data_IF_276042020192
#
_entry.id   IF_276042020192
#
_cell.length_a   1.000
_cell.length_b   1.000
_cell.length_c   1.000
_cell.angle_alpha   90.00
_cell.angle_beta   90.00
_cell.angle_gamma   90.00
#
_symmetry.space_group_name_H-M   'P 1'
#
loop_
_entity.id
_entity.type
_entity.pdbx_description
1 polymer ?
#
# COMPACT_ATOMS: atom_id res chain seq x y z
N UNK A 1 26.29 45.86 -12.07
CA UNK A 1 25.08 46.89 -11.76
C UNK A 1 24.61 45.87 -10.68
N UNK A 2 24.24 46.74 -9.73
CA UNK A 2 23.48 46.19 -8.71
C UNK A 2 21.76 45.52 -8.88
N UNK A 3 21.51 44.56 -8.60
CA UNK A 3 19.95 43.82 -8.76
C UNK A 3 18.89 44.34 -8.30
N UNK A 4 17.99 45.21 -9.11
CA UNK A 4 17.08 46.13 -8.24
C UNK A 4 16.10 45.06 -7.44
N UNK A 5 16.39 45.24 -5.65
CA UNK A 5 15.26 45.08 -4.94
C UNK A 5 13.82 45.68 -4.85
N UNK A 6 13.15 44.01 -4.97
CA UNK A 6 11.64 44.69 -4.96
C UNK A 6 10.94 45.14 -3.63
N UNK A 7 9.78 45.22 -3.24
CA UNK A 7 9.42 45.48 -1.79
C UNK A 7 9.68 44.56 -0.55
N UNK A 8 9.62 43.16 -1.04
CA UNK A 8 9.82 42.09 -0.19
C UNK A 8 11.84 42.10 0.47
N UNK A 9 12.32 42.56 -0.46
CA UNK A 9 14.18 42.64 0.00
C UNK A 9 14.83 40.77 -0.36
N UNK A 10 14.00 40.26 -1.69
CA UNK A 10 14.01 39.20 -2.19
C UNK A 10 14.56 39.65 -3.46
N UNK A 11 15.96 38.56 -4.00
CA UNK A 11 16.52 38.89 -4.88
C UNK A 11 15.24 38.26 -6.43
N UNK A 12 15.72 38.60 -7.61
CA UNK A 12 15.36 38.05 -8.36
C UNK A 12 15.00 36.67 -8.84
N UNK A 13 15.81 36.06 -8.31
CA UNK A 13 16.57 34.33 -8.30
C UNK A 13 15.77 33.42 -7.67
N UNK A 14 15.45 34.29 -6.49
CA UNK A 14 14.83 33.31 -5.46
C UNK A 14 13.32 33.53 -5.59
N UNK A 15 12.72 35.21 -6.07
CA UNK A 15 11.69 34.75 -6.59
C UNK A 15 10.96 34.25 -7.55
N UNK A 16 12.10 33.67 -8.49
CA UNK A 16 12.18 33.10 -9.53
C UNK A 16 12.05 31.47 -8.98
N UNK A 17 12.28 31.15 -8.50
CA UNK A 17 12.61 29.72 -7.95
C UNK A 17 11.05 29.87 -6.98
N UNK A 18 10.32 30.32 -6.56
CA UNK A 18 9.59 30.30 -5.36
C UNK A 18 8.29 30.29 -6.79
N UNK A 19 7.86 31.12 -7.73
CA UNK A 19 6.82 31.06 -8.76
C UNK A 19 6.91 29.76 -9.26
N UNK A 20 8.21 28.62 -9.69
CA UNK A 20 8.23 27.66 -10.07
C UNK A 20 7.56 27.09 -9.53
N UNK A 21 7.88 27.05 -7.84
CA UNK A 21 7.68 26.08 -6.72
C UNK A 21 6.22 25.73 -6.91
N UNK A 22 5.66 27.18 -6.98
CA UNK A 22 4.38 27.41 -6.91
C UNK A 22 3.39 26.80 -8.03
N UNK A 23 3.71 26.80 -9.12
CA UNK A 23 3.72 26.25 -10.57
C UNK A 23 3.26 24.92 -10.33
N UNK A 24 4.93 24.66 -9.97
CA UNK A 24 4.71 22.69 -10.08
C UNK A 24 3.66 21.85 -9.06
N UNK A 25 3.37 22.47 -7.90
CA UNK A 25 2.75 22.44 -6.66
C UNK A 25 1.02 22.65 -7.49
N UNK A 26 0.93 23.51 -8.38
CA UNK A 26 -0.53 23.57 -8.65
C UNK A 26 -1.38 22.40 -9.11
N UNK A 27 -2.95 22.13 -8.29
CA UNK A 27 -3.33 21.07 -8.57
C UNK A 27 -3.91 20.81 -10.40
N UNK A 28 -3.74 19.87 -10.54
CA UNK A 28 -4.23 19.20 -12.36
C UNK A 28 -5.57 20.09 -12.85
N UNK A 29 -6.37 20.50 -12.00
CA UNK A 29 -7.97 20.97 -12.50
C UNK A 29 -7.49 22.89 -12.64
N UNK A 30 -7.11 23.47 -11.76
CA UNK A 30 -6.22 24.12 -11.15
C UNK A 30 -5.27 25.12 -12.69
N UNK A 31 -4.41 24.37 -12.71
CA UNK A 31 -3.76 24.69 -13.69
C UNK A 31 -3.90 24.53 -15.22
N UNK A 32 -4.99 23.99 -15.56
CA UNK A 32 -6.02 23.74 -16.74
C UNK A 32 -6.47 25.02 -16.90
N UNK A 33 -7.32 25.13 -15.93
CA UNK A 33 -7.99 26.80 -16.05
C UNK A 33 -6.97 27.75 -15.86
N UNK A 34 -5.72 27.93 -15.85
CA UNK A 34 -4.77 28.57 -15.35
C UNK A 34 -4.43 29.02 -17.32
N UNK A 35 -4.08 27.81 -17.47
CA UNK A 35 -3.44 27.76 -19.10
C UNK A 35 -4.63 28.23 -20.02
N UNK A 36 -5.59 27.91 -19.72
CA UNK A 36 -6.76 28.11 -20.89
C UNK A 36 -7.20 29.45 -20.54
N UNK A 37 -7.13 30.12 -19.32
CA UNK A 37 -7.47 31.65 -19.06
C UNK A 37 -6.23 32.48 -19.58
N UNK A 38 -4.85 31.84 -19.91
CA UNK A 38 -3.58 32.27 -20.67
C UNK A 38 -4.53 32.63 -21.96
N UNK A 39 -4.67 31.31 -22.80
CA UNK A 39 -4.74 30.97 -24.08
C UNK A 39 -5.80 32.05 -24.49
N UNK A 40 -6.98 32.44 -23.59
CA UNK A 40 -8.09 32.93 -24.02
C UNK A 40 -7.77 34.39 -23.97
N UNK A 41 -6.74 34.74 -23.46
CA UNK A 41 -6.68 36.33 -23.01
C UNK A 41 -5.93 37.07 -24.10
N UNK A 42 -6.43 38.10 -23.94
CA UNK A 42 -5.86 39.26 -25.20
C UNK A 42 -4.76 39.76 -25.48
N UNK A 43 -3.70 39.43 -24.57
CA UNK A 43 -1.81 39.57 -25.14
C UNK A 43 -1.46 38.25 -25.86
N UNK A 44 -2.45 36.79 -25.30
CA UNK A 44 -1.51 35.59 -25.60
C UNK A 44 -2.50 35.68 -28.03
N UNK A 45 -3.69 35.84 -27.72
CA UNK A 45 -4.11 35.81 -29.15
C UNK A 45 -3.23 36.85 -30.10
N UNK A 46 -2.99 37.93 -29.79
CA UNK A 46 -2.39 38.98 -29.99
C UNK A 46 -1.08 38.82 -30.54
N UNK A 47 -0.26 37.72 -29.48
CA UNK A 47 1.26 37.22 -29.23
C UNK A 47 1.53 36.47 -30.66
N UNK A 48 1.95 37.39 -32.09
CA UNK A 48 2.75 36.59 -33.05
C UNK A 48 3.93 35.63 -32.81
N UNK A 49 4.61 36.06 -31.93
CA UNK A 49 6.05 35.67 -31.82
C UNK A 49 6.25 34.19 -30.91
N UNK A 50 4.72 33.73 -30.79
CA UNK A 50 4.57 32.65 -30.08
C UNK A 50 3.67 31.59 -30.86
N UNK A 51 3.74 30.50 -30.61
CA UNK A 51 2.84 29.39 -31.41
C UNK A 51 2.70 28.15 -30.19
N UNK A 52 1.59 27.42 -29.99
CA UNK A 52 1.12 26.67 -29.03
C UNK A 52 1.63 25.20 -30.00
N UNK A 53 2.18 24.23 -29.41
CA UNK A 53 2.03 23.12 -29.86
C UNK A 53 2.50 22.04 -28.93
N UNK A 54 2.51 20.64 -28.62
CA UNK A 54 2.47 19.35 -27.90
C UNK A 54 4.14 19.06 -28.07
N UNK A 55 4.68 18.71 -26.86
CA UNK A 55 5.32 18.13 -26.71
C UNK A 55 6.12 16.85 -27.47
N UNK A 56 6.70 16.58 -28.16
CA UNK A 56 7.50 15.43 -28.59
C UNK A 56 7.45 14.65 -28.31
N UNK A 57 6.38 13.26 -28.70
CA UNK A 57 5.97 11.83 -28.00
C UNK A 57 4.83 12.34 -27.38
N UNK A 58 4.00 13.33 -26.97
CA UNK A 58 3.14 13.51 -26.00
C UNK A 58 2.13 13.16 -27.00
N UNK A 59 1.61 11.81 -26.35
CA UNK A 59 -0.18 11.38 -27.02
C UNK A 59 -1.19 11.65 -25.64
N UNK A 60 -2.35 11.93 -26.30
CA UNK A 60 -3.44 12.04 -25.73
C UNK A 60 -4.71 11.54 -25.58
N UNK A 61 -5.67 11.40 -24.71
CA UNK A 61 -6.83 10.26 -25.05
C UNK A 61 -8.05 11.22 -24.73
N UNK A 62 -8.70 11.15 -26.09
CA UNK A 62 -9.66 11.73 -27.18
C UNK A 62 -10.84 11.33 -25.88
N UNK A 63 -10.48 9.89 -25.29
CA UNK A 63 -12.23 9.48 -24.62
C UNK A 63 -12.09 10.68 -23.21
N UNK A 64 -10.81 10.69 -22.63
CA UNK A 64 -10.71 11.64 -21.48
C UNK A 64 -11.11 12.18 -21.32
N UNK A 65 -10.99 13.09 -22.38
CA UNK A 65 -11.66 14.66 -22.58
C UNK A 65 -12.50 15.42 -22.46
N UNK A 66 -13.24 14.36 -22.66
CA UNK A 66 -14.97 14.36 -23.02
C UNK A 66 -15.53 13.98 -21.60
N UNK A 67 -15.24 13.03 -20.92
CA UNK A 67 -15.94 12.94 -19.47
C UNK A 67 -16.19 13.95 -18.28
N UNK A 68 -17.58 14.37 -18.37
CA UNK A 68 -17.13 15.45 -17.24
C UNK A 68 -17.25 15.18 -15.95
N UNK A 69 -17.06 14.03 -15.49
CA UNK A 69 -16.44 12.97 -14.19
C UNK A 69 -15.29 12.43 -14.30
N UNK A 70 -14.38 13.25 -15.02
CA UNK A 70 -12.85 12.51 -15.11
C UNK A 70 -12.19 12.82 -13.79
N UNK A 71 -11.57 11.85 -13.30
CA UNK A 71 -11.08 11.37 -11.72
C UNK A 71 -9.54 12.11 -11.72
N UNK A 72 -9.20 13.21 -10.68
CA UNK A 72 -7.94 14.18 -10.85
C UNK A 72 -6.48 13.36 -11.34
N UNK A 73 -6.56 12.76 -12.34
CA UNK A 73 -5.72 12.05 -12.84
C UNK A 73 -4.80 13.23 -13.63
N UNK A 74 -3.01 12.97 -14.35
CA UNK A 74 -2.68 13.19 -15.33
C UNK A 74 -3.20 12.97 -16.52
N UNK A 75 -3.50 11.48 -16.47
CA UNK A 75 -3.65 10.44 -17.94
C UNK A 75 -3.94 9.45 -17.56
N UNK A 76 -3.65 8.29 -18.19
CA UNK A 76 -3.60 6.85 -18.45
C UNK A 76 -2.18 5.92 -18.77
N UNK A 77 -2.18 5.34 -18.11
CA UNK A 77 -0.81 4.20 -18.78
C UNK A 77 -1.90 2.90 -19.10
N UNK A 78 -1.32 2.84 -20.68
CA UNK A 78 -2.22 1.81 -21.60
C UNK A 78 -1.17 0.56 -22.24
N UNK A 79 -1.40 -0.04 -22.59
CA UNK A 79 -0.71 -1.68 -22.86
C UNK A 79 -1.18 -1.08 -24.39
N UNK A 80 0.20 -0.88 -25.33
CA UNK A 80 -0.17 -0.94 -26.94
C UNK A 80 0.92 -2.18 -27.78
N UNK A 81 1.11 -2.38 -28.45
CA UNK A 81 2.01 -3.16 -28.94
C UNK A 81 2.79 -2.96 -29.48
N UNK A 82 4.18 -3.41 -28.17
CA UNK A 82 5.18 -3.14 -28.20
C UNK A 82 5.82 -2.56 -26.53
N UNK A 83 4.71 -2.25 -26.05
CA UNK A 83 5.11 -1.84 -24.30
C UNK A 83 3.60 -1.20 -23.96
N UNK A 84 4.24 -0.32 -22.50
CA UNK A 84 3.58 0.52 -22.29
C UNK A 84 3.81 2.02 -23.02
N UNK A 85 2.49 2.61 -22.80
CA UNK A 85 2.42 4.05 -23.37
C UNK A 85 1.68 4.90 -22.31
N UNK A 86 2.16 5.78 -22.29
CA UNK A 86 1.50 7.17 -21.39
C UNK A 86 0.29 7.94 -22.03
N UNK A 87 -0.55 8.26 -22.07
CA UNK A 87 -1.69 9.03 -22.65
C UNK A 87 -2.20 10.29 -21.82
N UNK A 88 -2.03 11.34 -21.69
CA UNK A 88 -2.71 12.37 -21.32
C UNK A 88 -3.86 12.75 -21.78
N UNK A 89 -4.77 12.91 -20.43
CA UNK A 89 -6.07 13.52 -20.24
C UNK A 89 -6.49 14.13 -21.07
N UNK A 90 -5.46 15.48 -21.17
CA UNK A 90 -6.01 16.89 -21.98
C UNK A 90 -4.80 17.41 -22.72
N UNK A 91 -4.83 17.81 -23.32
CA UNK A 91 -3.80 18.69 -24.42
C UNK A 91 -2.53 19.85 -23.53
N UNK A 92 -3.32 20.35 -22.81
CA UNK A 92 -2.90 21.49 -21.86
C UNK A 92 -1.69 20.69 -20.94
N UNK A 93 -1.99 19.54 -20.53
CA UNK A 93 -1.13 18.68 -19.86
C UNK A 93 0.39 18.38 -20.40
N UNK A 94 0.27 17.94 -22.04
CA UNK A 94 1.35 17.80 -23.14
C UNK A 94 1.79 19.28 -24.01
N UNK A 95 1.06 20.58 -23.40
CA UNK A 95 1.05 21.61 -24.41
C UNK A 95 2.60 21.99 -24.51
N UNK A 96 3.19 22.59 -25.43
CA UNK A 96 4.36 23.76 -25.32
C UNK A 96 4.06 24.47 -26.21
N UNK A 97 4.81 25.93 -25.15
CA UNK A 97 4.51 27.18 -26.28
C UNK A 97 6.46 27.20 -26.90
N UNK A 98 6.53 27.66 -28.84
CA UNK A 98 7.57 27.63 -28.63
C UNK A 98 7.50 28.98 -28.92
N UNK A 99 8.85 30.00 -29.11
CA UNK A 99 9.19 31.37 -28.61
C UNK A 99 9.93 31.46 -29.88
N UNK A 100 9.95 32.62 -30.42
CA UNK A 100 10.41 33.56 -31.72
C UNK A 100 11.39 34.38 -30.83
N UNK A 101 12.74 33.94 -30.52
CA UNK A 101 13.60 34.61 -29.74
C UNK A 101 14.04 35.71 -30.81
N UNK A 102 13.74 35.70 -31.92
CA UNK A 102 14.34 37.09 -32.82
C UNK A 102 13.25 37.89 -32.85
N UNK A 103 11.85 37.34 -32.84
CA UNK A 103 11.25 38.87 -32.73
C UNK A 103 11.08 39.78 -30.78
N UNK A 104 10.96 38.06 -30.49
CA UNK A 104 11.42 38.55 -29.14
C UNK A 104 12.49 39.53 -28.50
N UNK A 105 13.27 39.43 -28.68
CA UNK A 105 14.74 40.25 -29.00
C UNK A 105 14.41 41.51 -29.79
N UNK A 106 13.70 41.67 -31.09
CA UNK A 106 13.47 42.95 -31.63
C UNK A 106 12.49 43.79 -30.89
N UNK A 107 11.87 43.53 -29.91
CA UNK A 107 10.87 43.42 -29.65
C UNK A 107 11.00 44.40 -27.92
N UNK A 108 12.08 43.60 -27.58
CA UNK A 108 12.75 44.67 -26.47
C UNK A 108 13.85 45.57 -26.90
N UNK A 109 14.48 45.61 -28.02
CA UNK A 109 15.45 46.63 -28.73
C UNK A 109 14.82 47.82 -28.69
N UNK A 110 13.55 47.49 -29.40
CA UNK A 110 12.73 48.60 -29.48
C UNK A 110 12.03 49.34 -28.54
N UNK A 111 11.87 48.76 -27.44
CA UNK A 111 11.02 48.92 -26.19
C UNK A 111 9.25 48.76 -26.20
N UNK A 112 9.27 48.18 -27.66
CA UNK A 112 7.50 47.45 -27.92
C UNK A 112 6.85 46.61 -27.08
N UNK A 113 7.97 45.92 -26.16
CA UNK A 113 7.27 44.88 -25.50
C UNK A 113 6.56 45.51 -24.09
N UNK A 114 5.33 45.45 -24.17
CA UNK A 114 4.54 46.01 -23.05
C UNK A 114 4.48 45.07 -21.68
N UNK A 115 4.54 45.63 -20.84
CA UNK A 115 4.58 44.85 -19.34
C UNK A 115 3.62 43.40 -19.04
N UNK A 116 2.75 43.62 -19.88
CA UNK A 116 1.79 42.05 -19.86
C UNK A 116 2.57 41.25 -20.77
N UNK A 117 3.22 41.55 -21.94
CA UNK A 117 3.35 40.63 -22.61
C UNK A 117 4.94 40.01 -21.96
N UNK A 118 5.70 40.98 -21.53
CA UNK A 118 6.91 40.49 -20.83
C UNK A 118 6.06 39.22 -19.55
N UNK A 119 4.76 39.68 -19.20
CA UNK A 119 4.50 39.06 -18.31
C UNK A 119 3.64 37.36 -18.60
N UNK A 120 3.51 37.66 -19.76
CA UNK A 120 2.27 36.50 -20.62
C UNK A 120 4.15 35.94 -20.94
N UNK A 121 5.14 35.90 -21.57
CA UNK A 121 6.66 35.27 -21.88
C UNK A 121 7.18 34.74 -20.38
N UNK A 122 6.66 35.30 -19.13
CA UNK A 122 7.39 34.71 -18.07
C UNK A 122 5.99 33.22 -17.54
N UNK A 123 4.99 33.56 -17.85
CA UNK A 123 3.65 32.27 -17.59
C UNK A 123 3.92 31.20 -18.71
N UNK A 124 4.21 31.75 -19.90
CA UNK A 124 4.43 30.66 -21.01
C UNK A 124 5.56 29.83 -20.54
N UNK A 125 6.33 30.91 -20.33
CA UNK A 125 7.75 29.39 -20.14
C UNK A 125 7.44 28.89 -18.53
N UNK A 126 6.89 29.25 -17.91
CA UNK A 126 6.57 28.33 -16.34
C UNK A 126 5.81 27.04 -16.50
N UNK A 127 4.55 27.43 -17.93
CA UNK A 127 4.10 25.93 -18.45
C UNK A 127 5.25 25.26 -19.24
N UNK A 128 6.14 25.89 -20.08
CA UNK A 128 7.24 24.76 -20.69
C UNK A 128 7.30 23.72 -19.52
N UNK A 129 7.84 24.83 -18.81
CA UNK A 129 9.04 24.12 -17.71
C UNK A 129 8.13 23.14 -16.99
N UNK A 130 6.97 23.26 -16.31
CA UNK A 130 6.47 22.51 -15.51
C UNK A 130 5.92 21.27 -16.49
N UNK A 131 5.48 21.33 -17.49
CA UNK A 131 5.03 20.11 -18.68
C UNK A 131 6.19 19.20 -19.49
N UNK A 132 7.30 20.05 -19.41
CA UNK A 132 8.71 19.43 -20.10
C UNK A 132 9.38 18.46 -18.65
N UNK A 133 8.88 18.79 -17.48
CA UNK A 133 9.47 18.32 -16.42
C UNK A 133 8.66 17.14 -16.17
N UNK A 134 7.17 17.23 -16.72
CA UNK A 134 6.22 16.32 -16.16
C UNK A 134 6.40 14.99 -17.46
N UNK A 135 6.55 15.44 -18.91
CA UNK A 135 7.33 14.82 -19.55
C UNK A 135 8.05 13.39 -19.50
N UNK A 136 9.00 14.10 -19.13
CA UNK A 136 10.13 13.59 -18.95
C UNK A 136 10.26 12.63 -17.47
N UNK A 137 9.54 12.99 -16.59
CA UNK A 137 9.34 12.46 -15.10
C UNK A 137 8.36 11.24 -15.94
N UNK A 138 7.23 11.04 -16.62
CA UNK A 138 6.54 10.09 -16.45
C UNK A 138 7.31 8.74 -17.81
N UNK A 139 8.19 9.59 -19.17
CA UNK A 139 9.03 8.81 -19.79
C UNK A 139 9.75 7.70 -19.11
N UNK A 140 10.45 8.50 -18.13
CA UNK A 140 11.42 7.51 -17.01
C UNK A 140 10.92 6.81 -15.86
N UNK A 141 9.20 7.21 -15.31
CA UNK A 141 8.94 5.92 -14.67
C UNK A 141 8.23 4.75 -15.17
N UNK A 142 7.71 4.99 -16.82
CA UNK A 142 7.45 4.04 -17.65
C UNK A 142 8.44 2.57 -17.78
N UNK A 143 9.43 3.98 -18.01
CA UNK A 143 11.00 2.97 -18.27
C UNK A 143 11.37 1.89 -16.91
N UNK A 144 11.73 2.89 -15.84
CA UNK A 144 11.93 2.49 -14.25
C UNK A 144 10.85 1.40 -13.78
N UNK A 145 10.09 1.68 -14.15
CA UNK A 145 9.01 0.72 -13.00
C UNK A 145 7.91 -0.05 -14.01
N UNK A 146 8.82 -0.41 -15.49
CA UNK A 146 7.45 -1.20 -16.48
C UNK A 146 7.14 -2.58 -15.88
N UNK A 147 7.52 -3.22 -14.85
CA UNK A 147 7.19 -4.59 -14.92
C UNK A 147 5.53 -4.29 -14.02
N UNK A 148 5.97 -3.37 -12.63
CA UNK A 148 5.16 -2.87 -11.76
C UNK A 148 3.46 -2.38 -12.58
N UNK A 149 4.04 -1.38 -13.25
CA UNK A 149 2.89 -0.97 -14.18
C UNK A 149 1.84 -1.68 -15.30
N UNK A 150 2.82 -2.71 -15.74
CA UNK A 150 2.28 -4.09 -16.40
C UNK A 150 1.38 -4.51 -15.73
N UNK A 151 2.11 -5.24 -14.58
CA UNK A 151 1.54 -6.15 -14.04
C UNK A 151 0.27 -5.46 -12.43
N UNK A 152 0.55 -4.53 -11.91
CA UNK A 152 0.22 -4.34 -10.95
C UNK A 152 0.93 -5.05 -9.67
N UNK A 153 1.51 -5.42 -10.03
CA UNK A 153 2.40 -6.51 -8.81
C UNK A 153 3.31 -5.56 -7.67
N UNK A 154 3.04 -5.50 -6.13
CA UNK A 154 4.11 -4.74 -5.36
C UNK A 154 4.90 -5.13 -5.29
N UNK A 155 5.30 -6.54 -6.03
CA UNK A 155 6.83 -6.92 -5.82
C UNK A 155 7.26 -6.94 -7.16
N UNK A 156 7.11 -6.09 -8.12
CA UNK A 156 7.54 -5.96 -9.54
C UNK A 156 8.00 -4.65 -9.16
N UNK A 157 7.86 -3.38 -8.32
CA UNK A 157 8.52 -2.27 -8.15
C UNK A 157 9.59 -2.28 -8.27
N UNK A 158 10.68 -1.75 -8.89
CA UNK A 158 12.18 -1.00 -8.74
C UNK A 158 12.91 0.02 -7.90
N UNK A 159 13.55 0.08 -7.36
CA UNK A 159 14.09 1.20 -6.13
C UNK A 159 14.13 2.49 -7.20
N UNK A 160 13.29 3.47 -6.60
CA UNK A 160 13.47 4.54 -7.28
C UNK A 160 13.04 5.50 -6.36
N UNK A 161 14.46 5.88 -5.59
CA UNK A 161 14.96 7.66 -5.45
C UNK A 161 14.53 8.18 -5.98
N UNK A 162 13.76 9.25 -5.54
CA UNK A 162 13.71 10.56 -6.73
C UNK A 162 14.91 11.17 -6.50
N UNK A 163 16.12 10.96 -5.92
CA UNK A 163 17.61 11.62 -6.62
C UNK A 163 18.11 10.87 -7.94
N UNK A 164 17.87 9.74 -7.83
CA UNK A 164 18.28 8.88 -9.08
C UNK A 164 17.32 9.44 -10.18
N UNK A 165 16.12 9.47 -9.74
CA UNK A 165 15.86 10.21 -11.26
C UNK A 165 15.80 11.30 -11.46
N UNK A 166 16.46 12.39 -10.40
CA UNK A 166 16.54 13.63 -11.20
C UNK A 166 17.94 13.55 -11.74
N UNK A 167 18.74 12.67 -11.27
CA UNK A 167 19.70 12.40 -12.16
C UNK A 167 19.74 11.78 -13.57
N UNK A 168 18.96 10.94 -13.96
CA UNK A 168 18.74 10.24 -14.88
C UNK A 168 17.46 11.05 -16.20
N UNK A 169 16.96 11.94 -15.56
CA UNK A 169 16.76 13.37 -16.45
C UNK A 169 17.47 14.32 -16.62
N UNK A 170 18.06 14.32 -16.23
CA UNK A 170 19.33 15.63 -16.12
C UNK A 170 20.42 14.80 -17.19
N UNK A 171 20.67 13.50 -17.24
CA UNK A 171 21.63 12.82 -18.26
C UNK A 171 21.15 13.04 -19.69
N UNK A 172 19.39 12.98 -19.49
CA UNK A 172 18.80 12.69 -20.76
C UNK A 172 18.28 13.43 -21.57
N UNK A 173 17.59 14.77 -20.64
CA UNK A 173 16.96 15.29 -21.65
C UNK A 173 17.68 17.04 -21.14
N UNK A 174 17.96 17.51 -22.30
CA UNK A 174 17.64 18.99 -22.03
C UNK A 174 16.35 19.65 -22.06
N UNK A 175 16.44 20.56 -20.21
CA UNK A 175 15.83 20.79 -19.89
C UNK A 175 15.31 22.49 -19.53
N UNK A 176 14.58 23.39 -19.93
CA UNK A 176 15.20 24.51 -19.29
C UNK A 176 15.34 24.97 -17.77
N UNK A 177 15.20 24.10 -17.11
CA UNK A 177 15.48 24.15 -15.57
C UNK A 177 16.33 22.72 -15.06
N UNK A 178 17.16 22.92 -14.03
CA UNK A 178 17.63 21.67 -13.48
C UNK A 178 16.30 21.07 -12.53
N UNK A 179 16.45 19.56 -13.12
CA UNK A 179 15.07 18.74 -12.61
C UNK A 179 15.75 18.02 -11.09
N UNK A 180 16.35 18.76 -9.90
CA UNK A 180 16.61 18.64 -8.88
C UNK A 180 15.24 17.85 -8.30
N UNK A 181 15.54 16.67 -7.20
CA UNK A 181 14.57 16.00 -6.25
C UNK A 181 13.48 16.83 -5.59
N UNK A 182 14.06 18.23 -4.96
CA UNK A 182 12.94 19.26 -4.59
C UNK A 182 11.63 19.52 -5.39
N UNK A 183 12.21 19.72 -6.70
CA UNK A 183 11.05 19.94 -7.93
C UNK A 183 10.16 18.59 -7.94
N UNK A 184 11.04 17.89 -8.28
CA UNK A 184 10.43 16.22 -8.83
C UNK A 184 9.42 15.91 -7.75
N UNK A 185 9.69 16.15 -6.00
CA UNK A 185 8.73 16.01 -5.20
C UNK A 185 7.40 16.76 -5.30
N UNK A 186 7.37 18.07 -5.28
CA UNK A 186 6.75 19.21 -5.54
C UNK A 186 5.51 19.06 -6.21
N UNK A 187 6.22 18.59 -7.79
CA UNK A 187 5.33 18.48 -8.99
C UNK A 187 4.67 16.75 -8.63
N UNK A 188 5.08 15.52 -7.94
CA UNK A 188 4.83 14.59 -7.79
C UNK A 188 3.77 14.50 -6.46
N UNK A 189 3.71 15.41 -5.85
CA UNK A 189 2.72 14.82 -4.13
C UNK A 189 1.25 15.57 -4.99
N UNK A 190 0.71 15.80 -5.89
CA UNK A 190 -0.54 16.19 -6.75
C UNK A 190 -0.53 15.70 -7.68
N UNK A 191 -0.04 14.68 -7.89
CA UNK A 191 -0.50 13.56 -9.37
C UNK A 191 -0.65 12.76 -8.63
N UNK A 192 -1.69 12.09 -9.83
CA UNK A 192 -2.38 10.86 -9.88
C UNK A 192 -2.19 10.25 -11.32
N UNK A 193 -2.23 8.71 -11.56
CA UNK A 193 -2.68 8.29 -12.84
C UNK A 193 -3.25 6.90 -12.95
N UNK A 194 -4.06 6.48 -14.10
CA UNK A 194 -4.97 5.39 -14.05
C UNK A 194 -4.46 4.26 -14.55
N UNK A 195 -3.92 3.45 -14.13
CA UNK A 195 -3.25 2.23 -14.37
C UNK A 195 -3.75 1.43 -15.21
N UNK A 196 -3.42 0.34 -16.21
CA UNK A 196 -4.10 -0.12 -17.32
C UNK A 196 -5.22 -1.12 -16.59
N UNK A 197 -5.28 -1.19 -15.43
CA UNK A 197 -6.52 -2.10 -14.69
C UNK A 197 -7.79 -0.81 -14.26
N UNK A 198 -7.61 0.33 -14.52
CA UNK A 198 -8.40 1.26 -14.20
C UNK A 198 -8.04 1.84 -12.90
N UNK A 199 -7.80 1.84 -12.14
CA UNK A 199 -7.46 2.29 -10.77
C UNK A 199 -6.34 3.39 -10.74
N UNK A 200 -6.63 4.11 -10.18
CA UNK A 200 -5.96 5.11 -10.06
C UNK A 200 -4.66 5.06 -8.77
N UNK A 201 -4.15 5.38 -9.62
CA UNK A 201 -2.19 5.40 -8.53
C UNK A 201 -1.68 6.43 -8.78
N UNK A 202 -1.38 7.08 -7.22
CA UNK A 202 -0.71 8.58 -7.17
C UNK A 202 0.31 8.30 -7.78
N UNK A 203 1.62 9.22 -7.78
CA UNK A 203 2.64 8.90 -8.51
C UNK A 203 3.57 8.85 -7.49
N UNK A 204 3.33 9.46 -6.10
CA UNK A 204 4.58 9.17 -5.14
C UNK A 204 4.53 7.82 -5.19
N UNK A 205 3.33 6.94 -5.32
CA UNK A 205 4.04 5.38 -4.92
C UNK A 205 5.35 4.48 -6.00
N UNK A 206 5.42 5.40 -7.16
CA UNK A 206 6.56 4.75 -8.03
C UNK A 206 7.80 5.24 -7.34
N UNK A 207 8.39 5.92 -6.18
CA UNK A 207 9.25 6.41 -6.04
C UNK A 207 9.36 5.48 -4.61
N UNK A 208 9.65 3.86 -4.39
CA UNK A 208 10.03 3.26 -3.70
C UNK A 208 11.20 3.41 -3.44
N UNK A 209 12.04 3.41 -1.75
CA UNK A 209 12.95 3.30 -1.55
C UNK A 209 13.53 1.70 -1.15
N UNK A 210 14.68 1.29 -1.41
CA UNK A 210 15.06 0.07 -1.17
C UNK A 210 14.46 -0.35 0.11
N UNK A 211 14.40 0.28 1.16
CA UNK A 211 14.39 0.37 2.10
C UNK A 211 12.57 -0.64 2.53
N UNK A 212 11.50 0.34 2.14
CA UNK A 212 10.30 0.12 1.94
C UNK A 212 10.20 -1.34 0.88
N UNK A 213 10.92 -1.39 0.09
CA UNK A 213 11.05 -2.90 -0.86
C UNK A 213 11.24 -4.21 -0.07
N UNK A 214 12.46 -3.76 0.86
CA UNK A 214 13.12 -4.48 1.70
C UNK A 214 11.78 -5.42 2.59
N UNK A 215 11.70 -4.07 3.12
CA UNK A 215 9.82 -4.29 4.61
C UNK A 215 8.74 -4.93 3.41
N UNK A 216 8.19 -4.32 2.44
CA UNK A 216 7.07 -5.52 1.68
C UNK A 216 7.64 -7.02 1.66
N UNK A 217 8.48 -6.92 0.54
CA UNK A 217 9.28 -8.38 0.62
C UNK A 217 9.07 -9.33 1.45
N UNK A 218 9.79 -8.74 2.82
CA UNK A 218 10.12 -9.24 4.09
C UNK A 218 8.32 -9.98 4.63
N UNK A 219 7.86 -8.63 4.79
CA UNK A 219 6.07 -8.84 5.08
C UNK A 219 5.40 -10.12 4.37
N UNK A 220 5.64 -10.16 2.93
CA UNK A 220 5.12 -10.99 2.10
C UNK A 220 5.61 -12.31 1.82
N UNK A 221 6.83 -12.52 2.42
CA UNK A 221 7.56 -13.86 2.97
C UNK A 221 7.36 -14.04 4.14
N UNK A 222 6.45 -13.48 5.54
CA UNK A 222 6.24 -14.25 6.67
C UNK A 222 4.52 -14.40 6.11
N UNK A 223 4.04 -13.51 5.19
CA UNK A 223 2.62 -14.43 5.23
C UNK A 223 2.88 -15.39 4.25
N UNK A 224 3.49 -15.94 3.75
CA UNK A 224 3.77 -17.28 2.80
C UNK A 224 3.95 -18.08 4.03
N UNK A 225 5.18 -17.50 4.90
CA UNK A 225 5.61 -18.75 5.68
C UNK A 225 4.28 -19.64 6.77
N UNK A 226 3.29 -18.40 6.81
CA UNK A 226 2.17 -18.83 7.87
C UNK A 226 0.99 -19.78 6.84
N UNK A 227 1.00 -19.69 5.76
CA UNK A 227 0.33 -20.56 4.97
C UNK A 227 1.09 -21.94 4.71
N UNK A 228 2.15 -21.84 4.24
CA UNK A 228 2.94 -23.03 4.49
C UNK A 228 2.92 -23.91 5.29
N UNK A 229 3.18 -23.24 6.90
CA UNK A 229 2.72 -23.90 7.97
C UNK A 229 1.63 -24.66 8.14
N UNK A 230 0.60 -23.86 7.84
CA UNK A 230 -1.10 -24.50 7.98
C UNK A 230 -0.94 -25.90 6.81
N UNK A 231 -0.38 -25.94 5.69
CA UNK A 231 -0.31 -26.77 4.84
C UNK A 231 0.62 -28.06 5.01
N UNK A 232 1.59 -27.79 5.75
CA UNK A 232 2.37 -28.39 6.15
C UNK A 232 4.01 -28.75 5.75
N UNK A 233 3.80 -27.89 4.46
CA UNK A 233 5.16 -27.95 3.70
C UNK A 233 6.57 -27.07 4.79
N UNK A 234 6.08 -26.53 5.54
CA UNK A 234 7.47 -26.52 6.54
C UNK A 234 7.02 -27.18 8.17
N UNK A 235 8.16 -27.27 8.59
CA UNK A 235 7.38 -27.69 9.73
C UNK A 235 7.94 -26.80 10.81
N UNK A 236 8.53 -25.80 10.75
CA UNK A 236 8.84 -24.45 11.78
C UNK A 236 9.04 -23.21 11.04
N UNK A 237 8.66 -21.93 11.45
CA UNK A 237 8.65 -20.76 10.79
C UNK A 237 10.39 -20.47 10.56
N UNK A 238 10.46 -19.64 9.37
CA UNK A 238 11.75 -19.65 8.89
C UNK A 238 12.81 -18.42 10.21
N UNK A 239 14.46 -18.81 10.31
CA UNK A 239 14.75 -17.99 10.85
C UNK A 239 15.45 -16.67 10.28
N UNK A 240 15.39 -15.69 11.06
CA UNK A 240 16.32 -14.32 10.04
C UNK A 240 17.25 -14.43 9.38
N UNK A 241 17.99 -15.77 9.71
CA UNK A 241 19.18 -16.13 8.53
C UNK A 241 18.28 -16.43 7.20
N UNK A 242 17.51 -18.01 7.57
CA UNK A 242 16.76 -18.10 6.10
C UNK A 242 15.63 -17.34 5.32
N UNK A 243 15.22 -16.31 6.20
CA UNK A 243 14.36 -15.01 5.82
C UNK A 243 15.22 -14.49 4.62
N UNK A 244 16.80 -14.27 5.34
CA UNK A 244 17.60 -13.72 4.39
C UNK A 244 17.90 -14.49 3.26
N UNK A 245 18.48 -15.45 3.04
CA UNK A 245 18.59 -16.74 2.12
C UNK A 245 17.46 -16.41 1.01
N UNK A 246 16.38 -16.85 1.44
CA UNK A 246 15.02 -16.45 1.05
C UNK A 246 15.03 -15.32 -0.40
N UNK A 247 15.27 -14.07 0.45
CA UNK A 247 15.04 -12.87 -0.16
C UNK A 247 16.46 -12.29 -1.29
N UNK A 248 17.47 -13.13 -0.75
CA UNK A 248 18.68 -13.09 -1.73
C UNK A 248 18.37 -13.89 -2.71
N UNK A 249 17.63 -15.54 -3.02
CA UNK A 249 17.05 -16.42 -4.00
C UNK A 249 16.06 -16.10 -4.78
N UNK A 250 14.99 -14.84 -4.47
CA UNK A 250 13.87 -14.81 -5.20
C UNK A 250 14.20 -13.52 -5.58
N UNK A 251 14.94 -12.68 -4.67
CA UNK A 251 14.98 -11.05 -5.38
C UNK A 251 16.19 -10.49 -5.40
N UNK A 252 17.19 -11.50 -5.51
CA UNK A 252 18.51 -11.11 -5.39
C UNK A 252 19.10 -9.69 -4.98
N UNK A 253 18.25 -9.68 -3.15
CA UNK A 253 18.95 -8.95 -2.57
C UNK A 253 19.60 -9.62 -1.40
N UNK A 254 20.52 -9.32 -0.95
CA UNK A 254 21.66 -9.63 0.02
C UNK A 254 21.35 -9.08 1.05
N UNK A 255 20.52 -9.44 2.18
CA UNK A 255 20.59 -8.52 3.95
C UNK A 255 21.09 -8.89 4.75
N UNK A 256 21.61 -8.33 5.20
CA UNK A 256 22.28 -8.95 6.39
C UNK A 256 21.32 -9.70 7.53
N UNK A 257 21.69 -10.63 8.33
CA UNK A 257 20.54 -11.28 9.70
C UNK A 257 20.49 -10.13 10.56
N UNK A 258 21.37 -9.07 10.98
CA UNK A 258 21.05 -7.98 11.72
C UNK A 258 19.67 -7.02 11.00
N UNK A 259 19.88 -6.84 9.44
CA UNK A 259 19.08 -5.82 9.34
C UNK A 259 17.85 -6.81 9.02
N UNK A 260 17.71 -8.04 8.63
CA UNK A 260 16.33 -8.58 8.80
C UNK A 260 15.55 -8.50 10.13
N UNK A 261 15.96 -8.35 11.20
CA UNK A 261 15.54 -8.28 12.56
C UNK A 261 15.80 -6.66 12.55
N UNK A 262 15.95 -6.13 12.14
CA UNK A 262 15.34 -4.21 12.58
C UNK A 262 14.15 -4.03 11.34
N UNK A 263 14.22 -4.91 9.99
CA UNK A 263 13.24 -4.71 9.53
C UNK A 263 11.86 -5.09 9.93
N UNK A 264 12.19 -6.54 10.75
CA UNK A 264 10.98 -7.33 11.60
C UNK A 264 10.38 -6.37 12.77
N UNK A 265 11.48 -5.35 13.55
CA UNK A 265 11.10 -5.31 14.63
C UNK A 265 10.30 -3.78 13.81
N UNK A 266 10.45 -3.14 12.62
CA UNK A 266 9.88 -2.11 12.10
C UNK A 266 8.37 -2.57 11.99
N UNK A 267 8.68 -3.88 11.09
CA UNK A 267 6.93 -4.33 10.74
C UNK A 267 6.29 -5.27 12.09
N UNK A 268 6.54 -4.95 13.18
CA UNK A 268 6.10 -5.41 14.56
C UNK A 268 5.93 -6.85 14.18
N UNK A 269 6.96 -7.54 13.54
CA UNK A 269 6.95 -8.99 13.43
C UNK A 269 7.65 -9.52 14.39
N UNK A 270 6.87 -10.95 14.98
CA UNK A 270 8.13 -11.31 16.27
C UNK A 270 8.90 -12.29 16.07
N UNK A 271 10.00 -12.52 16.15
CA UNK A 271 11.10 -13.59 16.07
C UNK A 271 10.60 -14.98 16.04
N UNK A 272 11.98 -15.34 15.13
CA UNK A 272 10.82 -17.21 14.72
C UNK A 272 10.65 -18.01 15.42
N UNK A 273 11.17 -17.89 16.88
CA UNK A 273 10.48 -18.53 18.36
C UNK A 273 9.31 -18.11 18.70
N UNK A 274 8.90 -17.17 18.84
CA UNK A 274 7.56 -16.15 18.91
C UNK A 274 6.51 -16.44 17.80
N UNK A 275 6.95 -16.31 16.37
CA UNK A 275 6.07 -17.29 15.25
C UNK A 275 6.10 -18.08 15.65
N UNK A 276 6.96 -18.98 16.03
CA UNK A 276 6.93 -20.30 16.42
C UNK A 276 5.85 -20.80 17.63
N UNK A 277 5.54 -20.38 18.71
CA UNK A 277 4.92 -20.04 19.55
C UNK A 277 3.47 -20.48 18.85
N UNK A 278 2.65 -19.60 17.90
CA UNK A 278 1.46 -20.01 17.03
C UNK A 278 1.75 -21.98 16.70
N UNK A 279 2.75 -22.45 16.78
CA UNK A 279 2.47 -24.14 16.63
C UNK A 279 2.58 -24.80 17.80
N UNK A 280 3.23 -23.90 18.79
CA UNK A 280 2.70 -24.43 20.52
C UNK A 280 1.56 -24.85 20.54
N UNK A 281 0.58 -24.06 20.19
CA UNK A 281 -0.79 -24.31 20.20
C UNK A 281 -1.49 -25.25 19.46
N UNK A 282 -0.94 -25.08 18.30
CA UNK A 282 -1.44 -26.62 17.76
C UNK A 282 -0.61 -28.01 17.94
N UNK A 283 0.80 -28.04 18.58
CA UNK A 283 1.54 -28.69 19.29
C UNK A 283 0.44 -29.34 20.47
N UNK A 284 0.07 -28.39 21.58
CA UNK A 284 -0.88 -28.13 22.55
C UNK A 284 -2.20 -28.89 22.54
N UNK A 285 -2.50 -28.99 20.95
CA UNK A 285 -4.18 -29.57 20.40
C UNK A 285 -3.42 -30.81 19.60
N UNK A 286 -2.60 -31.34 19.41
CA UNK A 286 -2.32 -32.25 19.01
C UNK A 286 -3.21 -34.01 19.79
N UNK A 287 -3.85 -34.43 18.87
CA UNK A 287 -4.42 -35.48 18.79
C UNK A 287 -5.68 -35.04 20.02
N UNK A 288 -6.04 -34.11 19.63
CA UNK A 288 -7.81 -33.94 20.29
C UNK A 288 -8.16 -34.26 18.28
N UNK A 289 -9.61 -34.61 19.00
CA UNK A 289 -10.99 -34.98 18.16
C UNK A 289 -10.81 -34.02 16.93
N UNK A 290 -11.57 -34.14 15.18
CA UNK A 290 -11.97 -33.37 14.79
C UNK A 290 -13.22 -32.35 15.35
N UNK A 291 -13.39 -31.25 15.03
CA UNK A 291 -13.60 -30.39 15.17
C UNK A 291 -15.54 -30.48 15.02
N UNK A 292 -16.48 -31.14 16.21
CA UNK A 292 -17.37 -31.58 16.16
C UNK A 292 -18.65 -30.30 16.36
N UNK A 293 -19.89 -30.44 15.99
CA UNK A 293 -21.02 -29.72 16.32
C UNK A 293 -21.25 -29.82 17.81
N UNK A 294 -21.25 -29.19 18.63
CA UNK A 294 -21.97 -29.32 19.86
C UNK A 294 -23.25 -29.30 20.22
N UNK A 295 -24.09 -30.13 19.48
CA UNK A 295 -25.16 -30.45 20.02
C UNK A 295 -25.43 -31.90 20.78
N UNK A 296 -26.59 -32.08 21.59
CA UNK A 296 -27.11 -33.28 22.11
C UNK A 296 -26.98 -34.84 21.17
N UNK A 297 -27.68 -34.54 19.95
CA UNK A 297 -27.11 -35.96 18.93
C UNK A 297 -25.90 -36.23 18.49
N UNK A 298 -24.94 -35.11 18.43
CA UNK A 298 -23.54 -35.49 17.86
C UNK A 298 -22.59 -35.83 19.43
N UNK A 299 -23.33 -35.08 20.96
CA UNK A 299 -22.24 -35.82 22.10
C UNK A 299 -22.52 -37.35 22.63
N UNK A 300 -24.07 -37.59 22.16
CA UNK A 300 -24.24 -38.91 22.50
C UNK A 300 -23.86 -39.84 21.68
N UNK A 301 -23.51 -39.46 20.55
CA UNK A 301 -22.71 -40.41 19.56
C UNK A 301 -21.12 -40.74 19.02
N UNK A 302 -20.61 -39.36 19.64
CA UNK A 302 -19.55 -39.07 19.17
C UNK A 302 -18.27 -38.63 20.40
N UNK A 303 -18.95 -38.34 21.59
CA UNK A 303 -18.33 -38.16 22.51
C UNK A 303 -18.21 -38.98 23.70
N UNK A 304 -17.56 -39.97 23.92
CA UNK A 304 -17.12 -40.97 24.78
C UNK A 304 -17.15 -40.45 26.45
N UNK A 305 -17.89 -41.27 27.48
CA UNK A 305 -18.01 -40.96 28.82
C UNK A 305 -16.84 -41.35 29.42
N UNK A 306 -15.30 -40.91 29.06
CA UNK A 306 -14.23 -40.71 29.72
C UNK A 306 -14.02 -39.83 29.92
N UNK A 307 -12.26 -39.54 30.93
CA UNK A 307 -12.12 -38.16 31.21
C UNK A 307 -11.19 -37.65 29.89
N UNK A 308 -10.97 -36.79 30.29
CA UNK A 308 -10.36 -35.95 29.53
C UNK A 308 -10.22 -34.63 29.48
N UNK A 309 -9.30 -33.74 28.02
CA UNK A 309 -9.44 -32.20 28.12
C UNK A 309 -10.26 -31.79 26.72
N UNK A 310 -11.19 -30.70 26.87
CA UNK A 310 -12.15 -30.03 25.86
C UNK A 310 -11.75 -28.29 25.99
N UNK A 311 -12.05 -28.25 23.90
CA UNK A 311 -12.19 -26.69 23.90
C UNK A 311 -13.64 -26.83 23.22
N UNK A 312 -13.97 -25.50 23.41
CA UNK A 312 -15.19 -24.91 22.87
C UNK A 312 -15.30 -23.81 22.19
N UNK A 313 -15.66 -24.20 20.85
CA UNK A 313 -15.61 -22.51 20.12
C UNK A 313 -17.11 -22.11 19.96
N UNK A 314 -17.09 -20.94 19.68
CA UNK A 314 -18.51 -20.49 19.53
C UNK A 314 -18.10 -18.90 19.16
N UNK A 315 -19.11 -18.84 18.40
CA UNK A 315 -19.31 -17.09 17.48
C UNK A 315 -18.84 -16.58 18.83
N UNK A 316 -17.82 -15.07 18.89
CA UNK A 316 -18.51 -14.04 19.91
C UNK A 316 -18.86 -12.88 18.71
N UNK A 317 -20.01 -12.17 19.74
CA UNK A 317 -19.87 -11.07 19.33
C UNK A 317 -19.19 -10.02 18.77
N UNK A 318 -18.49 -9.89 17.58
CA UNK A 318 -17.69 -8.77 17.48
C UNK A 318 -18.40 -7.58 16.31
N UNK A 319 -18.63 -6.28 17.37
CA UNK A 319 -18.91 -5.40 16.61
C UNK A 319 -17.92 -5.02 15.77
N UNK A 320 -18.09 -4.84 14.47
CA UNK A 320 -17.71 -4.47 13.40
C UNK A 320 -16.68 -5.61 12.19
N UNK A 321 -17.12 -6.59 11.76
CA UNK A 321 -16.85 -7.34 10.90
C UNK A 321 -17.81 -7.05 9.36
N UNK A 322 -17.55 -7.16 8.33
CA UNK A 322 -18.48 -6.68 6.98
C UNK A 322 -18.33 -8.43 6.64
N UNK A 323 -19.52 -8.79 5.81
CA UNK A 323 -20.01 -10.57 5.83
C UNK A 323 -19.31 -11.26 4.77
N UNK A 324 -18.35 -10.63 3.54
CA UNK A 324 -18.25 -11.28 2.42
C UNK A 324 -17.18 -12.15 2.59
N UNK A 325 -15.67 -12.71 3.32
CA UNK A 325 -15.15 -13.58 2.84
C UNK A 325 -14.68 -14.41 4.07
N UNK A 326 -15.45 -14.33 5.07
CA UNK A 326 -14.97 -15.04 6.49
C UNK A 326 -15.16 -16.75 6.31
N UNK A 327 -14.37 -17.37 6.00
CA UNK A 327 -14.32 -18.96 6.32
C UNK A 327 -14.56 -19.13 7.55
N UNK A 328 -15.60 -19.27 8.02
CA UNK A 328 -16.16 -19.08 9.61
C UNK A 328 -15.60 -19.82 10.93
N UNK A 329 -14.40 -18.62 10.69
CA UNK A 329 -13.49 -18.99 11.81
C UNK A 329 -14.03 -18.65 13.40
N UNK A 330 -14.76 -19.77 14.09
CA UNK A 330 -14.85 -19.84 15.26
C UNK A 330 -13.76 -19.70 16.34
N UNK A 331 -13.79 -18.56 16.89
CA UNK A 331 -12.68 -18.01 17.95
C UNK A 331 -13.12 -19.62 19.26
N UNK A 332 -12.22 -19.77 19.66
CA UNK A 332 -12.11 -20.67 21.26
C UNK A 332 -12.18 -19.21 22.12
N UNK A 333 -13.38 -20.34 22.83
CA UNK A 333 -14.56 -19.18 24.19
C UNK A 333 -14.15 -19.87 25.17
N UNK A 334 -14.03 -21.37 25.55
CA UNK A 334 -13.54 -21.75 26.37
C UNK A 334 -12.67 -23.46 26.75
N UNK A 335 -11.55 -23.34 27.59
CA UNK A 335 -11.03 -25.08 27.59
C UNK A 335 -11.56 -24.85 29.18
N UNK A 336 -11.60 -26.48 29.04
CA UNK A 336 -11.97 -27.49 30.43
C UNK A 336 -11.13 -28.67 30.22
N UNK A 337 -11.38 -29.54 31.17
CA UNK A 337 -11.16 -30.70 31.93
C UNK A 337 -12.20 -31.16 32.73
N UNK A 338 -12.53 -32.76 32.42
CA UNK A 338 -13.43 -33.71 33.34
C UNK A 338 -13.04 -34.89 33.48
N UNK A 339 -13.36 -35.85 34.19
CA UNK A 339 -13.43 -36.81 34.37
C UNK A 339 -14.70 -37.62 33.52
N UNK A 340 -15.34 -36.72 33.41
CA UNK A 340 -16.97 -36.90 31.70
C UNK A 340 -17.24 -36.30 31.14
N UNK A 341 -16.29 -36.38 29.84
CA UNK A 341 -16.87 -35.16 28.62
C UNK A 341 -17.93 -35.55 28.58
N UNK A 342 -18.82 -36.39 28.24
CA UNK A 342 -20.13 -36.34 27.42
C UNK A 342 -20.97 -35.58 28.37
N UNK A 343 -20.83 -35.62 29.50
CA UNK A 343 -21.49 -35.05 31.12
C UNK A 343 -21.95 -33.88 31.13
N UNK A 344 -19.94 -34.07 31.16
CA UNK A 344 -19.67 -32.52 30.71
C UNK A 344 -20.29 -31.37 29.84
N UNK A 345 -19.86 -31.67 28.77
CA UNK A 345 -20.51 -31.19 28.12
C UNK A 345 -22.12 -30.80 27.67
N UNK A 346 -22.83 -31.52 27.91
CA UNK A 346 -24.25 -31.92 28.40
C UNK A 346 -24.46 -31.21 29.38
N UNK A 347 -23.79 -30.78 30.30
CA UNK A 347 -24.24 -29.69 31.22
C UNK A 347 -24.09 -28.08 30.86
N UNK A 348 -22.55 -27.86 30.31
CA UNK A 348 -22.70 -26.57 29.62
C UNK A 348 -23.76 -26.56 28.43
N UNK A 349 -24.29 -27.28 27.39
CA UNK A 349 -25.28 -27.18 26.86
C UNK A 349 -27.00 -26.89 27.44
N UNK A 350 -26.89 -27.42 28.61
CA UNK A 350 -28.24 -27.70 29.54
C UNK A 350 -28.21 -25.96 30.48
N UNK A 351 -26.81 -25.54 30.55
CA UNK A 351 -26.51 -23.94 31.15
C UNK A 351 -25.95 -24.62 32.73
N UNK A 352 -26.29 -25.83 33.13
CA UNK A 352 -26.27 -26.09 34.13
C UNK A 352 -24.46 -26.33 34.99
N UNK A 353 -23.70 -25.49 34.16
CA UNK A 353 -22.37 -25.48 34.43
C UNK A 353 -21.65 -24.42 35.24
N UNK A 354 -22.75 -23.71 36.09
CA UNK A 354 -22.50 -22.27 36.55
C UNK A 354 -21.73 -21.02 35.65
N UNK A 355 -21.51 -21.68 34.50
CA UNK A 355 -21.12 -20.79 33.98
C UNK A 355 -21.98 -19.87 32.33
N UNK A 356 -22.50 -18.82 32.79
CA UNK A 356 -23.89 -18.35 32.17
C UNK A 356 -23.23 -17.83 30.77
N UNK A 357 -21.61 -17.34 31.06
CA UNK A 357 -21.24 -16.53 30.00
C UNK A 357 -21.08 -17.52 28.72
N UNK A 358 -20.41 -18.84 29.09
CA UNK A 358 -20.34 -19.72 28.04
C UNK A 358 -22.15 -20.34 27.61
N UNK A 359 -22.89 -20.70 28.64
CA UNK A 359 -24.32 -20.60 27.97
C UNK A 359 -25.02 -20.00 27.15
N UNK A 360 -25.01 -18.30 27.06
CA UNK A 360 -25.18 -17.54 26.20
C UNK A 360 -24.59 -17.50 25.03
N UNK A 361 -23.22 -18.09 25.18
CA UNK A 361 -22.50 -18.49 23.13
C UNK A 361 -22.99 -19.76 22.70
N UNK A 362 -23.72 -20.45 23.46
CA UNK A 362 -23.60 -21.49 22.85
C UNK A 362 -25.31 -21.90 22.76
N UNK A 363 -26.17 -20.97 23.53
CA UNK A 363 -27.25 -20.65 23.11
C UNK A 363 -27.75 -20.40 21.79
N UNK A 364 -26.92 -19.71 20.79
CA UNK A 364 -26.87 -19.21 19.05
C UNK A 364 -26.23 -20.71 18.41
N UNK A 365 -26.20 -21.66 18.97
CA UNK A 365 -26.25 -23.42 18.39
C UNK A 365 -25.12 -23.72 17.42
N UNK A 366 -24.28 -22.01 17.39
CA UNK A 366 -22.95 -22.84 16.45
C UNK A 366 -21.88 -23.06 17.36
N UNK A 367 -21.82 -23.24 17.91
CA UNK A 367 -20.79 -23.95 18.88
C UNK A 367 -20.57 -24.69 18.39
N UNK A 368 -18.72 -25.63 18.41
CA UNK A 368 -17.87 -26.54 18.31
C UNK A 368 -17.45 -27.06 19.22
N UNK A 369 -17.27 -28.12 19.15
CA UNK A 369 -15.96 -28.78 20.26
C UNK A 369 -15.07 -29.77 19.53
N UNK A 370 -13.98 -29.53 20.47
CA UNK A 370 -13.20 -30.95 20.24
C UNK A 370 -12.58 -31.44 21.38
N UNK A 371 -11.80 -32.21 21.40
CA UNK A 371 -11.69 -32.73 23.01
C UNK A 371 -10.41 -33.96 22.91
N UNK A 372 -10.07 -34.08 23.95
CA UNK A 372 -8.36 -35.24 23.91
C UNK A 372 -8.89 -35.91 25.14
N UNK A 373 -9.10 -37.20 24.92
CA UNK A 373 -9.29 -38.56 25.99
C UNK A 373 -7.89 -38.51 26.69
N UNK A 374 -7.76 -38.38 27.90
CA UNK A 374 -6.78 -38.18 28.87
C UNK A 374 -7.04 -38.80 29.99
N UNK A 375 -6.62 -40.40 30.51
CA UNK A 375 -6.76 -40.41 31.52
C UNK A 375 -6.28 -40.42 32.35
N UNK A 376 -4.93 -39.60 32.56
CA UNK A 376 -4.35 -39.40 33.37
C UNK A 376 -3.94 -37.69 33.73
N UNK A 377 -3.62 -37.40 35.24
CA UNK A 377 -3.17 -35.96 34.55
C UNK A 377 -4.12 -35.24 34.08
N UNK A 378 -5.46 -34.94 33.35
CA UNK A 378 -6.36 -33.83 32.62
C UNK A 378 -6.13 -32.98 32.68
N UNK A 379 -6.06 -32.78 34.39
CA UNK A 379 -5.74 -31.19 34.96
C UNK A 379 -4.38 -29.97 34.71
N UNK A 380 -3.14 -31.07 34.13
CA UNK A 380 -2.02 -30.84 34.13
C UNK A 380 -2.12 -30.29 32.78
N UNK A 381 -3.00 -30.93 31.45
CA UNK A 381 -2.70 -31.08 30.34
C UNK A 381 -3.96 -29.74 29.61
N UNK A 382 -4.99 -29.83 30.94
CA UNK A 382 -5.65 -28.18 30.63
C UNK A 382 -5.16 -26.91 31.16
N UNK A 383 -4.09 -27.09 31.88
CA UNK A 383 -3.26 -25.87 32.49
C UNK A 383 -1.98 -25.71 31.39
N UNK A 384 -2.09 -26.56 31.06
CA UNK A 384 -0.76 -26.42 29.77
C UNK A 384 -1.73 -25.85 28.42
N UNK A 385 -2.50 -26.42 28.03
CA UNK A 385 -3.57 -26.15 26.90
C UNK A 385 -3.85 -24.55 27.28
N UNK A 386 -4.32 -24.02 28.52
CA UNK A 386 -4.42 -22.76 28.96
C UNK A 386 -3.41 -21.49 28.94
N UNK A 387 -2.06 -22.51 29.27
CA UNK A 387 -0.98 -21.34 29.32
C UNK A 387 -0.40 -21.03 27.75
N UNK A 388 -0.57 -22.28 26.77
CA UNK A 388 -0.45 -22.31 25.40
C UNK A 388 -1.31 -21.07 24.92
N UNK A 389 -2.57 -21.02 25.21
CA UNK A 389 -3.20 -20.48 24.80
C UNK A 389 -3.32 -19.12 24.84
N UNK A 390 -3.24 -18.76 26.27
CA UNK A 390 -2.58 -17.23 26.55
C UNK A 390 -1.40 -16.76 25.91
N UNK A 391 -0.36 -17.51 26.27
CA UNK A 391 0.83 -17.22 25.01
C UNK A 391 0.57 -16.59 23.99
N UNK A 392 -0.08 -17.76 23.45
CA UNK A 392 -0.56 -17.43 21.73
C UNK A 392 -1.67 -16.21 21.57
N UNK A 393 -2.22 -16.14 22.32
CA UNK A 393 -3.59 -14.81 22.08
C UNK A 393 -3.35 -13.77 22.54
N UNK A 394 -2.56 -13.61 24.10
CA UNK A 394 -2.02 -12.51 24.88
C UNK A 394 -3.28 -12.39 26.29
N UNK A 395 -4.47 -13.45 25.90
CA UNK A 395 -5.89 -13.04 26.67
C UNK A 395 -5.74 -14.16 27.16
N UNK A 396 -6.50 -14.64 28.26
CA UNK A 396 -7.73 -15.79 28.13
C UNK A 396 -8.70 -16.06 27.65
N UNK A 397 -9.22 -17.47 27.44
CA UNK A 397 -10.19 -17.47 26.74
C UNK A 397 -11.80 -16.87 27.20
N UNK A 398 -12.50 -16.19 26.87
CA UNK A 398 -13.40 -14.65 27.13
C UNK A 398 -14.31 -16.03 28.15
N UNK A 399 -14.56 -17.06 27.84
CA UNK A 399 -15.16 -17.45 29.50
C UNK A 399 -14.70 -18.20 30.58
N UNK A 400 -13.58 -18.31 30.53
CA UNK A 400 -12.60 -18.42 31.67
C UNK A 400 -12.70 -18.09 32.83
N UNK A 401 -13.74 -17.91 33.35
CA UNK A 401 -13.66 -17.08 35.05
C UNK A 401 -12.44 -17.17 35.74
N UNK A 402 -12.07 -18.39 35.87
CA UNK A 402 -10.15 -18.45 36.77
C UNK A 402 -9.74 -19.48 36.36
N UNK A 403 -7.95 -19.44 36.32
CA UNK A 403 -7.04 -19.96 35.66
C UNK A 403 -7.23 -21.52 36.81
N UNK A 404 -6.78 -22.36 35.69
CA UNK A 404 -7.27 -23.68 35.91
C UNK A 404 -5.69 -23.59 37.30
#
# INVERSE_FOLDING_TARGET
MPLKKNSNGLDASTLGKIVLARCLEQPLGAYERSVGRIEASLPFRGASWVKPASIPGAIFDADLATRHSAPATLGRVVRHEGGLVFMYRHEVLGREYRFDETAIGDMRASGAIAGDQIALLHRLRLVNSRNRLTHALMNSLLDAQRDFLATGDPLALAPLPQVHLSRRIGERVELPMVADAGRISRLVRGLAITMPDGKTLPLSRLFPSERQLHCHRLDLLVKSEKQLLLAGEIARPWSDAQLAALLEQQHGTRLSRRSIAAIRHQLALPDCRRRAALADYRMATEGFSALLPLTPSVLAVHVPCRAGVYEIRAPVAVENRCPADAVERLPVVYIGSTQGLRKRLADHLRGSSGNMMLHRHLAEGRAKVRFRIVEENWRGLERRLYLAYRETFGVPPPCNRMSP
#
